data_IF_596250728217
#
_entry.id   IF_596250728217
#
_cell.length_a   1.000
_cell.length_b   1.000
_cell.length_c   1.000
_cell.angle_alpha   90.00
_cell.angle_beta   90.00
_cell.angle_gamma   90.00
#
_symmetry.space_group_name_H-M   'P 1'
#
loop_
_entity.id
_entity.type
_entity.pdbx_description
1 polymer ?
#
# COMPACT_ATOMS: atom_id res chain seq x y z
N UNK A 1 -2.93 -9.87 11.08
CA UNK A 1 -3.10 -9.12 9.88
C UNK A 1 -4.41 -8.79 10.19
N UNK A 2 -5.00 -7.67 9.91
CA UNK A 2 -7.10 -7.81 9.75
C UNK A 2 -6.95 -7.37 8.38
N UNK A 3 -8.24 -7.42 8.44
CA UNK A 3 -8.96 -7.57 6.77
C UNK A 3 -9.01 -6.49 6.12
N UNK A 4 -9.20 -5.17 7.03
CA UNK A 4 -8.62 -4.38 5.96
C UNK A 4 -7.09 -3.93 5.98
N UNK A 5 -6.09 -4.06 6.78
CA UNK A 5 -4.43 -4.23 6.58
C UNK A 5 -4.42 -5.13 4.95
N UNK A 6 -5.22 -6.29 5.25
CA UNK A 6 -5.12 -7.18 3.81
C UNK A 6 -5.41 -6.62 2.72
N UNK A 7 -6.50 -5.58 2.79
CA UNK A 7 -7.30 -4.91 1.17
C UNK A 7 -6.34 -3.99 0.98
N UNK A 8 -5.55 -3.26 1.54
CA UNK A 8 -4.61 -2.17 1.42
C UNK A 8 -3.52 -2.71 0.83
N UNK A 9 -2.96 -3.76 1.63
CA UNK A 9 -1.81 -4.98 0.69
C UNK A 9 -2.31 -4.85 -0.23
N UNK A 10 -3.42 -5.78 -0.96
CA UNK A 10 -4.06 -6.41 -1.93
C UNK A 10 -4.07 -4.89 -3.26
N UNK A 11 -4.68 -3.64 -2.41
CA UNK A 11 -4.78 -2.76 -3.34
C UNK A 11 -3.64 -2.14 -4.14
N UNK A 12 -3.16 -1.60 -3.30
CA UNK A 12 -1.76 -0.82 -3.69
C UNK A 12 -0.75 -1.91 -3.80
N UNK A 13 -0.59 -2.96 -3.63
CA UNK A 13 0.74 -4.34 -3.75
C UNK A 13 0.32 -4.26 -5.38
N UNK A 14 1.80 -5.44 -5.81
CA UNK A 14 1.29 -5.77 -6.91
C UNK A 14 1.79 -6.89 -7.15
N UNK A 15 0.48 -8.06 -6.77
CA UNK A 15 0.57 -9.19 -6.70
C UNK A 15 0.22 -10.02 -7.78
N UNK A 16 0.58 -11.05 -8.69
CA UNK A 16 0.07 -12.08 -9.43
C UNK A 16 -1.56 -12.57 -8.71
N UNK A 17 -2.46 -13.34 -9.66
CA UNK A 17 -3.37 -13.88 -8.94
C UNK A 17 -3.48 -14.96 -8.08
N UNK A 18 -2.31 -15.92 -8.09
CA UNK A 18 -2.00 -16.72 -7.43
C UNK A 18 -1.99 -16.02 -5.99
N UNK A 19 -0.77 -14.91 -6.12
CA UNK A 19 -0.08 -14.80 -4.93
C UNK A 19 -1.39 -13.71 -4.24
N UNK A 20 -2.51 -13.16 -4.58
CA UNK A 20 -3.89 -12.47 -4.31
C UNK A 20 -4.18 -13.45 -3.47
N UNK A 21 -4.68 -14.55 -4.52
CA UNK A 21 -5.49 -15.89 -3.71
C UNK A 21 -4.87 -16.73 -2.55
N UNK A 22 -3.30 -16.83 -2.24
CA UNK A 22 -2.52 -17.20 -1.43
C UNK A 22 -3.00 -16.45 0.06
N UNK A 23 -2.94 -15.29 -0.33
CA UNK A 23 -2.97 -14.13 0.79
C UNK A 23 -4.45 -14.42 1.49
N UNK A 24 -5.08 -14.32 0.42
CA UNK A 24 -6.73 -14.47 0.96
C UNK A 24 -6.70 -15.78 1.72
N UNK A 25 -5.93 -17.13 1.33
CA UNK A 25 -6.13 -18.29 1.86
C UNK A 25 -5.31 -18.03 3.28
N UNK A 26 -4.23 -17.84 3.45
CA UNK A 26 -3.63 -17.46 4.60
C UNK A 26 -4.47 -16.58 5.26
N UNK A 27 -4.72 -15.48 5.03
CA UNK A 27 -5.59 -14.84 6.08
C UNK A 27 -6.63 -15.46 6.51
N UNK A 28 -7.43 -16.06 5.66
CA UNK A 28 -8.38 -17.22 5.90
C UNK A 28 -7.78 -18.30 7.64
N UNK A 29 -7.01 -18.97 6.67
CA UNK A 29 -6.36 -20.05 8.11
C UNK A 29 -5.81 -19.56 9.19
N UNK A 30 -5.96 -18.46 9.59
CA UNK A 30 -5.44 -17.57 10.63
C UNK A 30 -6.18 -17.02 10.73
N UNK A 31 -7.79 -16.85 10.87
CA UNK A 31 -8.75 -16.05 11.48
C UNK A 31 -10.16 -17.00 11.61
N UNK A 32 -10.40 -17.01 12.97
CA UNK A 32 -11.34 -17.93 12.87
C UNK A 32 -12.94 -17.44 12.75
N UNK A 33 -13.14 -16.31 12.56
CA UNK A 33 -14.28 -15.57 11.86
C UNK A 33 -14.33 -14.91 10.48
N UNK A 34 -14.65 -15.62 9.28
CA UNK A 34 -14.01 -14.99 7.87
C UNK A 34 -15.68 -14.88 7.29
N UNK A 35 -15.77 -14.02 6.72
CA UNK A 35 -17.21 -13.56 6.47
C UNK A 35 -17.28 -14.24 5.32
N UNK A 36 -18.44 -15.50 5.17
CA UNK A 36 -18.98 -16.40 3.80
C UNK A 36 -18.66 -15.88 2.28
N UNK A 37 -18.40 -14.39 2.84
CA UNK A 37 -18.62 -13.54 1.42
C UNK A 37 -17.16 -13.52 0.58
N UNK A 38 -16.33 -13.87 1.92
CA UNK A 38 -14.85 -14.29 1.14
C UNK A 38 -14.21 -15.44 0.48
N UNK A 39 -15.32 -16.37 0.28
CA UNK A 39 -15.76 -17.41 -0.24
C UNK A 39 -15.89 -17.46 -1.58
N UNK A 40 -16.65 -16.40 -1.60
CA UNK A 40 -17.01 -16.46 -3.33
C UNK A 40 -16.42 -15.00 -4.05
N UNK A 41 -15.43 -14.64 -3.29
CA UNK A 41 -13.87 -13.84 -4.17
C UNK A 41 -13.26 -14.31 -5.53
N UNK A 42 -14.63 -13.91 -6.20
CA UNK A 42 -13.94 -14.54 -8.13
C UNK A 42 -15.19 -14.13 -9.05
N UNK A 43 -14.52 -12.88 -10.06
CA UNK A 43 -13.32 -12.56 -10.39
C UNK A 43 -13.01 -11.17 -9.77
N UNK A 44 -13.99 -10.26 -9.30
CA UNK A 44 -13.64 -9.06 -8.53
C UNK A 44 -13.18 -9.23 -7.15
N UNK A 45 -12.40 -9.39 -6.62
CA UNK A 45 -12.33 -9.17 -5.01
C UNK A 45 -12.27 -8.12 -4.37
N UNK A 46 -11.41 -7.42 -5.22
CA UNK A 46 -11.51 -6.06 -4.27
C UNK A 46 -12.90 -5.00 -4.33
N UNK A 47 -13.58 -4.86 -4.81
CA UNK A 47 -15.38 -4.35 -4.54
C UNK A 47 -15.69 -5.29 -3.45
N UNK A 48 -15.29 -6.44 -3.64
CA UNK A 48 -16.88 -7.30 -2.51
C UNK A 48 -15.16 -7.47 -1.26
N UNK A 49 -14.17 -7.22 -0.97
CA UNK A 49 -13.29 -6.85 0.43
C UNK A 49 -13.89 -5.65 0.87
N UNK A 50 -14.09 -4.20 -0.09
CA UNK A 50 -14.46 -3.08 0.04
C UNK A 50 -15.83 -3.48 1.13
N UNK A 51 -16.47 -4.34 0.10
CA UNK A 51 -18.12 -4.20 0.40
C UNK A 51 -18.65 -4.87 2.15
N UNK A 52 -17.74 -6.12 2.53
CA UNK A 52 -17.45 -7.09 3.70
C UNK A 52 -16.92 -5.94 4.60
N UNK A 53 -16.07 -5.05 4.27
CA UNK A 53 -15.37 -4.21 5.48
C UNK A 53 -16.15 -2.90 5.59
N UNK A 54 -17.09 -2.66 4.64
CA UNK A 54 -18.33 -1.34 4.95
C UNK A 54 -19.48 -1.57 5.24
N UNK A 55 -19.61 -3.33 5.50
CA UNK A 55 -20.78 -3.61 6.26
C UNK A 55 -20.55 -3.49 7.69
N UNK A 56 -19.19 -3.31 8.12
CA UNK A 56 -19.11 -3.35 9.94
C UNK A 56 -18.29 -1.52 10.05
N UNK A 57 -17.89 -1.28 8.96
CA UNK A 57 -17.63 0.37 8.88
C UNK A 57 -18.29 0.76 7.44
N UNK A 58 -18.72 1.72 7.32
CA UNK A 58 -19.15 2.29 6.23
C UNK A 58 -18.60 3.39 5.51
N UNK A 59 -17.19 3.80 6.99
CA UNK A 59 -16.78 5.36 6.48
C UNK A 59 -15.29 4.52 6.07
N UNK A 60 -15.12 3.36 6.13
CA UNK A 60 -13.67 3.05 5.25
C UNK A 60 -13.48 2.99 4.43
N UNK A 61 -12.48 3.14 3.34
CA UNK A 61 -12.39 3.43 2.02
C UNK A 61 -10.95 3.52 1.71
N UNK A 62 -10.23 3.30 0.21
CA UNK A 62 -9.02 2.19 0.09
C UNK A 62 -7.73 3.99 0.54
N UNK A 63 -8.67 5.32 0.50
CA UNK A 63 -8.01 6.42 0.54
C UNK A 63 -8.14 7.05 2.13
N UNK A 64 -8.44 6.59 3.22
CA UNK A 64 -9.28 7.49 4.29
C UNK A 64 -7.87 7.66 4.84
N UNK A 65 -8.42 7.95 5.94
CA UNK A 65 -7.10 8.48 6.89
C UNK A 65 -6.66 6.59 7.70
N UNK A 66 -7.45 6.37 8.04
CA UNK A 66 -6.85 4.73 8.54
C UNK A 66 -6.54 3.95 7.79
N UNK A 67 -6.77 3.78 5.81
CA UNK A 67 -6.13 3.55 4.99
C UNK A 67 -4.71 4.03 4.89
N UNK A 68 -4.50 4.97 4.78
CA UNK A 68 -3.26 5.86 4.95
C UNK A 68 -2.54 5.55 5.57
N UNK A 69 -2.79 5.21 7.36
CA UNK A 69 -1.94 4.89 7.94
C UNK A 69 -1.49 3.41 8.03
N UNK A 70 -2.04 2.48 7.68
CA UNK A 70 -2.10 1.23 6.80
C UNK A 70 -1.43 0.91 5.60
N UNK A 71 -1.53 1.62 4.83
CA UNK A 71 -0.56 1.54 3.39
C UNK A 71 0.59 2.02 3.73
N UNK A 72 1.06 3.35 4.65
CA UNK A 72 2.38 3.50 5.48
C UNK A 72 3.18 2.50 5.96
N UNK A 73 2.44 1.77 6.62
CA UNK A 73 3.12 0.25 7.43
C UNK A 73 3.58 -0.44 6.29
N UNK A 74 2.40 -0.81 5.61
CA UNK A 74 2.45 -1.48 4.48
C UNK A 74 3.59 -1.53 3.14
N UNK A 75 3.94 -0.15 3.05
CA UNK A 75 5.05 0.23 2.51
C UNK A 75 6.27 0.02 3.39
N UNK A 76 6.39 0.67 4.13
CA UNK A 76 7.82 -0.28 5.10
C UNK A 76 8.53 -1.52 5.20
N UNK A 77 7.15 -2.28 4.94
CA UNK A 77 7.68 -3.67 4.97
C UNK A 77 8.18 -3.65 3.53
N UNK A 78 7.80 -3.40 2.34
CA UNK A 78 7.65 -3.05 0.83
C UNK A 78 9.69 -2.84 0.42
N UNK A 79 9.48 -1.85 1.43
CA UNK A 79 11.17 -1.16 1.80
C UNK A 79 12.20 -2.32 2.46
N UNK A 80 11.62 -3.09 3.25
CA UNK A 80 12.66 -3.44 3.44
C UNK A 80 12.30 -4.86 3.00
N UNK A 81 11.79 -5.34 2.31
CA UNK A 81 12.07 -6.34 1.59
C UNK A 81 12.37 -6.46 0.57
N UNK A 82 13.11 -4.66 -0.52
CA UNK A 82 13.92 -4.60 -1.58
C UNK A 82 15.08 -4.19 -0.76
N UNK A 83 15.11 -3.93 0.19
CA UNK A 83 16.53 -3.91 0.94
C UNK A 83 17.12 -5.14 1.42
N UNK A 84 16.68 -6.46 1.20
CA UNK A 84 17.07 -7.47 1.83
C UNK A 84 17.25 -8.01 0.65
N UNK A 85 16.43 -7.75 -0.70
CA UNK A 85 16.72 -8.78 -2.17
C UNK A 85 15.86 -9.75 -2.54
N UNK A 86 14.96 -9.25 -1.61
CA UNK A 86 13.50 -10.23 -1.75
C UNK A 86 12.29 -9.62 -2.86
N UNK A 87 12.59 -8.29 -3.11
CA UNK A 87 11.91 -7.27 -4.62
C UNK A 87 12.68 -6.52 -5.70
N UNK A 88 12.01 -6.86 -6.87
CA UNK A 88 13.00 -6.35 -7.80
C UNK A 88 12.48 -4.68 -7.83
N UNK A 89 13.90 -3.96 -8.07
CA UNK A 89 13.35 -2.21 -8.66
C UNK A 89 12.07 -2.31 -9.07
N UNK A 90 11.88 -2.70 -10.19
CA UNK A 90 10.41 -2.41 -10.86
C UNK A 90 8.60 -2.78 -10.21
N UNK A 91 8.83 -3.83 -9.20
CA UNK A 91 7.92 -3.90 -8.45
C UNK A 91 7.67 -3.09 -7.04
N UNK A 92 8.83 -2.76 -6.48
CA UNK A 92 8.81 -1.41 -5.97
C UNK A 92 8.79 0.04 -6.45
N UNK A 93 8.84 0.44 -7.09
CA UNK A 93 8.55 1.27 -7.78
C UNK A 93 6.99 1.66 -8.65
N UNK A 94 6.17 0.13 -8.93
CA UNK A 94 5.16 0.20 -9.65
C UNK A 94 4.19 0.12 -8.09
N UNK A 95 4.33 -0.20 -6.81
CA UNK A 95 3.91 -0.23 -5.93
C UNK A 95 3.93 1.25 -5.26
N UNK A 96 5.26 2.02 -5.42
CA UNK A 96 4.92 3.21 -4.79
C UNK A 96 4.32 4.37 -5.88
N UNK A 97 4.27 3.97 -7.04
CA UNK A 97 3.37 4.76 -7.67
C UNK A 97 1.45 4.50 -7.73
N UNK A 98 1.57 3.38 -6.91
CA UNK A 98 0.28 2.78 -7.20
C UNK A 98 -0.41 3.49 -5.23
N UNK A 99 0.66 3.38 -4.69
CA UNK A 99 0.47 4.90 -3.05
C UNK A 99 0.43 6.13 -3.52
N UNK A 100 1.37 6.35 -4.66
CA UNK A 100 1.08 7.72 -5.01
C UNK A 100 0.08 8.63 -5.37
N UNK A 101 -0.72 7.56 -6.45
CA UNK A 101 -1.51 7.74 -6.68
C UNK A 101 -3.04 7.36 -6.41
N UNK A 102 -2.73 6.67 -5.33
CA UNK A 102 -4.06 6.67 -4.44
C UNK A 102 -4.19 7.22 -3.39
N UNK A 103 -3.41 8.21 -3.09
CA UNK A 103 -3.67 8.88 -2.08
C UNK A 103 -3.25 10.84 -2.50
N UNK A 104 -3.21 10.55 -4.00
CA UNK A 104 -3.09 12.00 -4.67
C UNK A 104 -4.67 12.73 -4.69
N UNK A 105 -5.06 13.52 -4.36
CA UNK A 105 -6.12 14.41 -3.83
C UNK A 105 -7.02 13.56 -2.85
N UNK A 106 -6.63 12.53 -2.36
CA UNK A 106 -7.63 11.47 -1.06
C UNK A 106 -8.10 12.59 -0.25
N UNK A 107 -9.78 12.53 0.09
CA UNK A 107 -10.01 13.31 0.69
C UNK A 107 -9.95 13.54 2.18
N UNK A 108 -9.61 14.99 2.37
CA UNK A 108 -8.87 15.41 3.59
C UNK A 108 -9.36 16.55 4.18
N UNK A 109 -10.74 16.91 3.74
CA UNK A 109 -11.37 18.36 3.92
C UNK A 109 -10.55 19.62 3.96
N UNK A 110 -9.64 19.12 2.71
CA UNK A 110 -9.34 20.22 2.55
C UNK A 110 -10.34 21.41 1.23
N UNK A 111 -9.68 22.51 0.94
CA UNK A 111 -10.80 23.62 0.07
C UNK A 111 -10.34 23.08 -1.32
N UNK A 112 -11.62 22.80 -2.19
CA UNK A 112 -11.39 22.44 -3.66
C UNK A 112 -10.58 22.89 -4.58
N UNK A 113 -10.05 23.89 -4.18
CA UNK A 113 -8.79 24.67 -4.73
C UNK A 113 -7.73 24.05 -4.34
N UNK A 114 -7.05 22.92 -3.12
CA UNK A 114 -6.06 22.35 -2.86
C UNK A 114 -6.33 21.26 -2.47
N UNK A 115 -4.90 20.47 -3.84
CA UNK A 115 -4.26 19.04 -3.60
C UNK A 115 -4.11 18.45 -2.93
N UNK A 116 -4.18 17.74 -1.85
CA UNK A 116 -3.51 16.60 -1.04
C UNK A 116 -2.67 15.92 -1.79
N UNK A 117 -1.16 16.34 -0.97
CA UNK A 117 -0.56 15.45 -1.51
C UNK A 117 0.25 14.75 -0.23
N UNK A 118 0.38 13.32 -0.07
CA UNK A 118 0.83 12.54 1.66
C UNK A 118 2.16 13.13 1.63
N UNK A 119 2.09 13.83 2.78
CA UNK A 119 3.30 14.11 3.77
C UNK A 119 4.68 12.84 3.26
N UNK A 120 3.84 11.47 3.72
CA UNK A 120 5.13 10.72 3.96
C UNK A 120 5.72 9.57 2.78
N UNK A 121 5.13 10.21 1.64
CA UNK A 121 5.38 10.13 -0.01
C UNK A 121 6.57 10.11 -0.42
N UNK A 122 7.08 11.23 0.10
CA UNK A 122 8.68 11.84 0.18
C UNK A 122 8.84 11.85 -0.97
N UNK A 123 10.13 12.00 -1.43
CA UNK A 123 11.00 12.06 -2.71
C UNK A 123 11.44 10.85 -3.66
N UNK A 124 10.96 9.71 -2.98
CA UNK A 124 11.20 8.73 -3.97
C UNK A 124 11.01 8.35 -5.43
N UNK A 125 9.76 9.69 -5.59
CA UNK A 125 9.44 9.44 -6.90
C UNK A 125 10.69 9.86 -8.01
N UNK A 126 11.39 10.70 -7.58
CA UNK A 126 13.12 10.93 -8.24
C UNK A 126 13.62 10.04 -8.58
N UNK A 127 13.57 8.85 -7.39
CA UNK A 127 14.49 7.66 -7.35
C UNK A 127 13.66 6.94 -8.53
N UNK A 128 12.74 6.59 -8.37
CA UNK A 128 11.68 5.94 -9.50
C UNK A 128 11.03 6.01 -10.77
N UNK A 129 12.10 7.82 -10.62
CA UNK A 129 11.55 8.11 -12.50
C UNK A 129 12.46 7.14 -13.13
N UNK A 130 11.63 7.18 -14.18
CA UNK A 130 12.51 6.12 -15.71
C UNK A 130 13.07 4.74 -15.47
N UNK A 131 12.34 3.97 -14.23
CA UNK A 131 12.19 2.83 -13.51
C UNK A 131 11.52 2.13 -14.79
N UNK A 132 12.49 1.11 -14.91
CA UNK A 132 11.81 0.12 -16.34
C UNK A 132 12.40 -1.67 -16.05
N UNK A 133 12.26 -2.76 -16.56
CA UNK A 133 12.47 -4.03 -16.68
C UNK A 133 13.95 -4.08 -16.29
N UNK A 134 14.75 -3.09 -17.21
CA UNK A 134 16.33 -3.43 -16.98
C UNK A 134 17.00 -3.12 -15.78
N UNK A 135 16.33 -2.79 -14.90
CA UNK A 135 16.48 -2.16 -13.57
C UNK A 135 17.07 -3.55 -12.72
N UNK A 136 17.44 -3.37 -12.12
CA UNK A 136 18.67 -4.34 -11.10
C UNK A 136 18.97 -3.74 -10.07
N UNK A 137 19.05 -4.92 -8.64
CA UNK A 137 19.60 -3.72 -7.21
C UNK A 137 21.07 -3.53 -8.22
N UNK A 138 21.73 -4.43 -8.55
CA UNK A 138 23.22 -3.43 -8.51
C UNK A 138 23.53 -2.26 -9.66
N UNK A 139 22.24 -2.57 -10.89
CA UNK A 139 22.46 -1.23 -11.91
C UNK A 139 21.84 -0.15 -11.38
N UNK A 140 20.91 -0.12 -9.77
CA UNK A 140 19.88 0.94 -9.40
C UNK A 140 20.16 1.20 -8.11
N UNK A 141 21.22 1.63 -7.61
CA UNK A 141 22.13 2.17 -6.17
C UNK A 141 21.37 2.75 -5.55
N UNK A 142 21.13 4.16 -6.56
CA UNK A 142 20.22 5.21 -6.26
C UNK A 142 19.04 5.18 -5.52
N UNK A 143 18.25 3.70 -6.01
CA UNK A 143 17.28 3.55 -5.10
C UNK A 143 17.80 3.02 -3.61
N UNK A 144 18.56 2.38 -2.75
CA UNK A 144 19.01 2.03 -1.79
C UNK A 144 19.15 3.26 -1.26
N UNK A 145 19.90 4.42 -1.56
CA UNK A 145 20.07 5.89 -0.69
C UNK A 145 18.55 6.40 -0.63
N UNK A 146 17.68 6.17 -1.61
CA UNK A 146 16.41 6.95 -1.61
C UNK A 146 15.61 6.39 -0.77
N UNK A 147 15.34 4.95 -1.12
CA UNK A 147 14.93 4.37 0.34
C UNK A 147 14.83 4.64 1.52
N UNK A 148 15.93 4.33 1.87
CA UNK A 148 16.71 5.26 3.32
C UNK A 148 16.26 6.31 3.87
N UNK A 149 16.24 6.73 3.18
CA UNK A 149 15.52 8.36 3.43
C UNK A 149 13.93 8.19 3.62
N UNK A 150 13.19 7.49 2.68
CA UNK A 150 12.00 7.27 2.84
C UNK A 150 11.39 6.45 3.62
N UNK A 151 12.45 6.01 4.41
CA UNK A 151 12.00 4.87 5.53
C UNK A 151 12.27 5.54 6.97
N UNK A 152 13.09 6.87 6.98
CA UNK A 152 12.78 7.92 8.14
C UNK A 152 11.51 8.28 8.04
N UNK A 153 11.37 9.32 6.52
CA UNK A 153 9.78 10.01 6.33
C UNK A 153 8.92 9.70 7.08
N UNK A 154 8.68 8.32 6.16
CA UNK A 154 7.47 7.52 6.88
C UNK A 154 7.29 7.11 8.49
N UNK A 155 8.84 6.47 8.94
CA UNK A 155 8.52 6.82 10.64
C UNK A 155 8.18 8.22 11.39
N UNK A 156 8.74 9.12 10.87
CA UNK A 156 8.50 10.73 11.17
C UNK A 156 7.10 11.19 11.06
N UNK A 157 6.39 10.51 9.62
CA UNK A 157 5.05 10.94 10.25
C UNK A 157 4.55 9.93 11.07
N UNK A 158 4.77 8.93 10.86
CA UNK A 158 3.73 7.74 11.66
C UNK A 158 3.84 8.02 13.43
N UNK A 159 4.89 8.85 13.66
CA UNK A 159 4.64 9.46 14.91
C UNK A 159 3.97 10.53 15.42
N UNK A 160 3.67 11.34 14.11
CA UNK A 160 2.84 12.27 14.13
C UNK A 160 1.44 12.09 14.72
N UNK A 161 0.73 13.04 15.71
CA UNK A 161 -0.74 12.52 15.64
C UNK A 161 -1.61 13.47 14.95
N UNK A 162 -2.19 12.19 13.90
CA UNK A 162 -2.88 12.16 12.74
C UNK A 162 -4.79 12.84 13.45
N UNK A 163 -5.01 13.98 12.78
CA UNK A 163 -6.22 14.50 13.68
C UNK A 163 -7.27 14.38 12.90
N UNK A 164 -8.40 13.41 13.32
CA UNK A 164 -9.43 13.09 12.53
C UNK A 164 -10.49 14.13 12.45
#
# INVERSE_FOLDING_TARGET
MTLKALYIELYYGEYSHSETIKKLIEYVDKNESIPVELLELYPNYEPLLLNVIQAKDSEFSSNCLEAEIMAANFFLDVLADYKNGNLSPLKLCTIFSNLESGFLDAPRGLKNSIAYYPEWIGDLYDACDWCDETWTIENSPHLIDAIQHQINVIHEWLLKPHLT
#
